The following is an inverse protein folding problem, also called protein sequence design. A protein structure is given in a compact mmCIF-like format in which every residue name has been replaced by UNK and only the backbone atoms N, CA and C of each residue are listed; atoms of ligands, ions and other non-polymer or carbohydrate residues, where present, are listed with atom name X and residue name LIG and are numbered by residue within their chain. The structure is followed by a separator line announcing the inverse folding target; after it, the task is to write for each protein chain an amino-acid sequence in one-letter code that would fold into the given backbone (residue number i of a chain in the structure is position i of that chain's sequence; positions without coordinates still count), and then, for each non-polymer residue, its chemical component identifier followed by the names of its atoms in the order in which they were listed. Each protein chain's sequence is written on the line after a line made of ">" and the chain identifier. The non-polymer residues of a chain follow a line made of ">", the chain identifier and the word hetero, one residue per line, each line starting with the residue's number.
data_IF_299626350152
#
_entry.id   IF_299626350152
#
_cell.length_a   1.000
_cell.length_b   1.000
_cell.length_c   1.000
_cell.angle_alpha   90.00
_cell.angle_beta   90.00
_cell.angle_gamma   90.00
#
_symmetry.space_group_name_H-M   'P 1'
#
loop_
_entity.id
_entity.type
_entity.pdbx_description
1 polymer ?
#
# COMPACT_ATOMS: atom_id res chain seq x y z
N UNK A 1 13.47 -0.97 8.98
CA UNK A 1 14.28 -2.10 9.60
C UNK A 1 14.16 -3.00 9.36
N UNK A 2 13.67 -3.96 8.74
CA UNK A 2 14.19 -5.09 8.30
C UNK A 2 15.65 -5.08 8.01
N UNK A 3 15.97 -4.12 6.78
CA UNK A 3 17.85 -4.28 6.40
C UNK A 3 18.68 -4.16 7.46
N UNK A 4 18.07 -3.71 9.00
CA UNK A 4 19.17 -3.37 10.17
C UNK A 4 19.05 -4.66 10.40
N UNK A 5 18.56 -5.60 10.07
CA UNK A 5 18.60 -7.19 10.70
C UNK A 5 18.97 -7.58 9.98
N UNK A 6 18.67 -7.62 8.68
CA UNK A 6 19.84 -8.39 7.67
C UNK A 6 21.24 -7.97 7.58
N UNK A 7 21.62 -7.03 7.49
CA UNK A 7 22.74 -6.42 7.99
C UNK A 7 23.87 -6.51 9.46
N UNK A 8 22.89 -7.15 10.55
CA UNK A 8 23.03 -7.40 11.81
C UNK A 8 23.62 -9.08 11.28
N UNK A 9 22.74 -9.84 10.71
CA UNK A 9 23.06 -11.38 10.07
C UNK A 9 24.40 -11.41 8.92
N UNK A 10 24.72 -10.64 8.21
CA UNK A 10 25.96 -10.19 7.99
C UNK A 10 26.88 -10.15 8.75
N UNK A 11 26.51 -9.15 9.27
CA UNK A 11 28.20 -8.51 10.56
C UNK A 11 28.75 -9.73 11.04
N UNK A 12 27.99 -10.35 11.86
CA UNK A 12 27.53 -11.53 12.81
C UNK A 12 28.52 -12.94 12.26
N UNK A 13 28.33 -13.14 10.70
CA UNK A 13 28.82 -14.09 10.03
C UNK A 13 29.93 -13.82 9.62
N UNK A 14 30.72 -12.81 9.66
CA UNK A 14 31.84 -12.21 9.20
C UNK A 14 32.90 -12.09 10.34
N UNK A 15 32.35 -11.34 11.59
CA UNK A 15 33.15 -10.90 12.30
C UNK A 15 32.94 -12.00 13.65
N UNK A 16 32.11 -12.81 13.97
CA UNK A 16 32.40 -13.58 15.15
C UNK A 16 31.98 -15.15 14.76
N UNK A 17 33.02 -15.94 14.55
CA UNK A 17 32.79 -17.16 14.65
C UNK A 17 31.69 -17.77 15.86
N UNK A 18 30.78 -18.81 15.81
CA UNK A 18 29.79 -18.72 16.69
C UNK A 18 28.55 -18.07 17.10
N UNK A 19 28.82 -17.12 16.41
CA UNK A 19 27.31 -16.70 16.62
C UNK A 19 25.97 -16.93 15.85
N UNK A 20 26.28 -18.12 15.78
CA UNK A 20 24.58 -18.72 14.66
C UNK A 20 23.39 -18.17 15.50
N UNK A 21 23.39 -18.83 16.58
CA UNK A 21 22.03 -18.90 17.70
C UNK A 21 21.41 -16.87 17.38
N UNK A 22 22.84 -16.32 17.76
CA UNK A 22 22.36 -14.73 17.53
C UNK A 22 21.55 -14.37 16.17
N UNK A 23 22.27 -14.99 14.93
CA UNK A 23 21.95 -15.07 13.20
C UNK A 23 20.37 -15.26 13.15
N UNK A 24 20.22 -16.42 13.53
CA UNK A 24 18.95 -17.24 14.01
C UNK A 24 17.60 -16.54 14.61
N UNK A 25 18.20 -15.69 15.36
CA UNK A 25 17.25 -15.16 16.35
C UNK A 25 16.84 -13.54 15.67
N UNK A 26 18.04 -12.83 14.76
CA UNK A 26 18.19 -11.86 13.73
C UNK A 26 17.43 -12.00 12.18
N UNK A 27 17.29 -13.26 12.25
CA UNK A 27 16.62 -13.99 11.09
C UNK A 27 15.35 -13.69 11.39
N UNK A 28 14.47 -14.89 12.68
CA UNK A 28 13.89 -14.90 12.64
C UNK A 28 12.81 -13.40 12.73
N UNK A 29 13.03 -12.22 13.72
CA UNK A 29 12.88 -11.53 13.90
C UNK A 29 12.91 -10.17 12.86
N UNK A 30 13.37 -10.46 11.68
CA UNK A 30 13.34 -9.76 10.20
C UNK A 30 11.96 -10.27 9.53
N UNK A 31 11.68 -11.59 9.78
CA UNK A 31 10.51 -12.38 9.37
C UNK A 31 9.68 -11.78 9.48
N UNK A 32 9.48 -11.83 10.98
CA UNK A 32 8.05 -11.32 12.02
C UNK A 32 8.30 -9.77 11.58
N UNK A 33 9.19 -8.88 11.51
CA UNK A 33 9.01 -7.31 11.65
C UNK A 33 8.65 -7.47 9.70
N UNK A 34 8.85 -8.19 8.46
CA UNK A 34 8.14 -8.28 7.42
C UNK A 34 6.87 -8.52 7.52
N UNK A 35 6.56 -9.78 8.23
CA UNK A 35 4.82 -9.83 8.26
C UNK A 35 4.19 -8.47 9.29
N UNK A 36 4.52 -8.22 10.05
CA UNK A 36 3.64 -7.16 10.69
C UNK A 36 4.23 -6.36 10.41
N UNK A 37 4.66 -5.53 9.59
CA UNK A 37 5.21 -3.86 8.96
C UNK A 37 4.83 -4.18 7.63
N UNK A 38 4.96 -4.24 6.77
CA UNK A 38 4.31 -4.43 5.05
C UNK A 38 3.35 -5.46 5.36
N UNK A 39 2.84 -6.80 6.01
CA UNK A 39 1.90 -7.77 5.97
C UNK A 39 0.06 -6.89 6.71
N UNK A 40 0.61 -5.71 7.28
CA UNK A 40 -0.67 -5.29 8.10
C UNK A 40 -0.85 -3.67 8.16
N UNK A 41 0.22 -3.34 8.10
CA UNK A 41 0.35 -1.73 8.04
C UNK A 41 -0.12 -1.69 6.34
N UNK A 42 0.72 -1.70 5.64
CA UNK A 42 0.44 -1.35 4.00
C UNK A 42 -0.57 -1.82 3.39
N UNK A 43 -1.73 -2.86 3.97
CA UNK A 43 -3.47 -3.44 3.39
C UNK A 43 -4.22 -2.02 4.24
N UNK A 44 -4.14 -1.64 5.13
CA UNK A 44 -4.70 -1.09 5.71
C UNK A 44 -4.56 0.62 4.58
N UNK A 45 -3.30 1.13 4.99
CA UNK A 45 -2.82 2.12 4.04
C UNK A 45 -3.21 2.53 2.64
N UNK A 46 -2.29 1.38 2.13
CA UNK A 46 -2.14 1.53 0.42
C UNK A 46 -3.72 0.20 -0.13
N UNK A 47 -3.98 -0.21 0.57
CA UNK A 47 -4.90 -1.58 0.26
C UNK A 47 -6.43 -0.20 0.75
N UNK A 48 -6.59 -0.54 1.43
CA UNK A 48 -7.90 -0.29 1.99
C UNK A 48 -8.22 1.62 2.06
N UNK A 49 -7.28 2.29 2.51
CA UNK A 49 -7.51 3.66 2.44
C UNK A 49 -7.17 4.39 0.87
N UNK A 50 -6.05 4.05 0.62
CA UNK A 50 -5.59 4.59 -0.73
C UNK A 50 -6.41 4.07 -1.60
N UNK A 51 -7.03 2.98 -2.06
CA UNK A 51 -8.13 2.18 -2.98
C UNK A 51 -9.67 2.83 -2.76
N UNK A 52 -9.62 3.18 -1.44
CA UNK A 52 -11.13 3.98 -1.39
C UNK A 52 -10.90 5.47 -2.03
N UNK A 53 -10.16 6.30 -1.26
CA UNK A 53 -9.85 7.67 -1.92
C UNK A 53 -9.40 7.14 -3.21
N UNK A 54 -9.09 6.91 -4.07
CA UNK A 54 -8.44 6.81 -5.29
C UNK A 54 -9.68 6.13 -5.68
N UNK A 55 -10.95 5.22 -5.88
CA UNK A 55 -12.45 5.05 -5.87
C UNK A 55 -13.22 5.95 -6.01
N UNK A 56 -13.35 6.85 -4.87
CA UNK A 56 -14.12 7.66 -4.88
C UNK A 56 -13.47 9.16 -5.42
N UNK A 57 -12.75 9.65 -5.42
CA UNK A 57 -11.88 10.34 -6.08
C UNK A 57 -12.03 10.21 -7.88
N UNK A 58 -12.21 9.67 -8.32
CA UNK A 58 -12.30 8.76 -10.09
C UNK A 58 -10.91 9.47 -10.27
N UNK A 59 -9.52 9.86 -9.95
CA UNK A 59 -8.46 10.37 -10.23
C UNK A 59 -7.55 9.17 -10.96
N UNK A 60 -8.06 7.52 -10.88
CA UNK A 60 -7.65 6.53 -11.46
C UNK A 60 -9.08 5.85 -11.92
N UNK A 61 -8.76 5.07 -12.52
CA UNK A 61 -10.09 4.32 -13.07
C UNK A 61 -10.66 3.37 -12.22
N UNK A 62 -11.86 3.28 -11.94
CA UNK A 62 -12.70 3.12 -10.47
C UNK A 62 -12.06 1.12 -10.33
N UNK A 63 -12.35 0.38 -11.82
CA UNK A 63 -12.02 -0.97 -11.69
C UNK A 63 -10.61 -0.91 -11.29
N UNK A 64 -9.60 -0.37 -11.19
CA UNK A 64 -7.99 -0.77 -10.88
C UNK A 64 -8.33 -0.65 -9.16
N UNK A 65 -9.23 0.99 -9.13
CA UNK A 65 -9.49 0.82 -7.27
C UNK A 65 -9.59 -0.36 -6.51
N UNK A 66 -10.83 -1.11 -7.31
CA UNK A 66 -10.91 -2.39 -6.60
C UNK A 66 -9.90 -3.36 -6.04
N UNK A 67 -9.34 -3.55 -7.19
CA UNK A 67 -7.70 -4.66 -6.87
C UNK A 67 -7.04 -3.58 -5.28
N UNK A 68 -7.10 -2.38 -5.00
CA UNK A 68 -6.78 -2.29 -3.85
C UNK A 68 -7.48 -2.58 -2.91
N UNK A 69 -9.03 -1.90 -3.02
CA UNK A 69 -10.01 -2.77 -1.80
C UNK A 69 -10.44 -4.16 -1.43
N UNK A 70 -9.95 -4.91 -2.35
CA UNK A 70 -10.09 -6.13 -2.73
C UNK A 70 -9.13 -7.12 -1.60
N UNK A 71 -7.84 -6.09 -2.47
CA UNK A 71 -6.54 -6.81 -2.39
C UNK A 71 -5.99 -6.51 -0.31
N UNK A 72 -6.69 -5.33 0.07
CA UNK A 72 -6.40 -4.84 1.01
C UNK A 72 -6.73 -6.00 2.26
N UNK A 73 -8.16 -6.34 2.52
CA UNK A 73 -8.64 -7.47 2.89
C UNK A 73 -8.01 -9.06 2.99
N UNK A 74 -7.55 -8.86 1.95
CA UNK A 74 -7.39 -10.34 1.52
C UNK A 74 -5.59 -10.64 1.74
N UNK A 75 -5.10 -9.33 1.87
CA UNK A 75 -2.98 -9.58 2.49
C UNK A 75 -3.58 -9.75 4.10
N UNK A 76 -4.40 -8.70 4.60
CA UNK A 76 -4.86 -8.38 5.84
C UNK A 76 -5.15 -10.10 6.37
N UNK A 77 -6.16 -11.06 6.16
CA UNK A 77 -6.71 -12.03 5.89
C UNK A 77 -5.03 -13.06 6.31
N UNK A 78 -4.70 -12.70 5.29
CA UNK A 78 -3.41 -14.00 4.94
C UNK A 78 -2.61 -13.83 6.06
N UNK A 79 -2.15 -12.68 6.62
CA UNK A 79 -0.76 -11.93 7.68
C UNK A 79 -1.75 -12.65 9.06
N UNK A 80 -2.98 -12.53 9.31
CA UNK A 80 -3.94 -12.81 10.65
C UNK A 80 -3.90 -14.31 10.55
N UNK A 81 -4.04 -15.00 9.23
CA UNK A 81 -3.65 -16.53 9.54
C UNK A 81 -2.36 -16.83 9.80
N UNK A 82 -1.06 -16.59 8.99
CA UNK A 82 0.00 -16.67 9.18
C UNK A 82 0.51 -16.53 10.85
N UNK A 83 -0.18 -15.33 11.25
CA UNK A 83 0.08 -14.69 13.03
C UNK A 83 -0.51 -15.96 14.10
N UNK A 84 -1.82 -16.21 13.66
CA UNK A 84 -2.94 -17.76 14.56
C UNK A 84 -2.40 -18.55 14.09
N UNK A 85 -1.38 -19.23 13.26
CA UNK A 85 -0.74 -20.64 12.67
C UNK A 85 -2.25 -21.53 12.22
N UNK A 86 -2.75 -20.49 11.09
CA UNK A 86 -3.75 -21.37 10.78
C UNK A 86 -3.46 -21.96 9.62
N UNK A 87 -2.03 -21.51 9.07
CA UNK A 87 -1.41 -21.94 7.88
C UNK A 87 -0.36 -21.76 8.08
N UNK A 88 0.68 -22.08 7.00
CA UNK A 88 2.20 -21.78 6.84
C UNK A 88 2.40 -20.82 6.06
N UNK A 89 3.71 -19.88 6.46
CA UNK A 89 3.95 -18.78 5.70
C UNK A 89 4.31 -19.06 4.03
N UNK A 90 4.51 -20.44 3.83
CA UNK A 90 5.07 -20.41 2.59
C UNK A 90 3.57 -20.89 1.61
N UNK A 91 2.82 -21.31 2.11
CA UNK A 91 1.41 -21.54 1.78
C UNK A 91 0.52 -20.59 0.53
N UNK A 92 -0.01 -21.34 -0.08
CA UNK A 92 -0.91 -20.76 -1.24
C UNK A 92 -1.65 -19.48 -1.02
N UNK A 93 -2.14 -19.29 0.89
CA UNK A 93 -2.91 -18.13 1.01
C UNK A 93 -2.09 -17.18 0.74
N UNK A 94 -1.18 -16.94 1.54
CA UNK A 94 0.00 -15.92 1.59
C UNK A 94 0.42 -15.49 0.47
N UNK A 95 0.12 -15.99 -0.98
CA UNK A 95 0.93 -15.52 -2.25
C UNK A 95 -0.43 -15.24 -2.57
N UNK A 96 -1.38 -14.73 -2.34
CA UNK A 96 -2.70 -14.21 -2.87
C UNK A 96 -2.28 -12.88 -2.31
N UNK A 97 -1.38 -12.26 -1.29
CA UNK A 97 -0.72 -11.28 -1.30
C UNK A 97 0.38 -10.30 -2.52
N UNK A 98 0.57 -10.84 -3.52
CA UNK A 98 0.46 -10.61 -4.92
C UNK A 98 -0.47 -9.63 -5.70
N UNK A 99 -1.92 -9.83 -5.27
CA UNK A 99 -3.21 -8.87 -5.50
C UNK A 99 -2.65 -7.72 -5.19
N UNK A 100 -2.43 -7.12 -3.76
CA UNK A 100 -2.34 -5.75 -3.40
C UNK A 100 -0.87 -5.08 -3.94
N UNK A 101 0.37 -6.03 -4.32
CA UNK A 101 1.39 -5.94 -5.40
C UNK A 101 0.95 -4.81 -6.76
N UNK A 102 0.22 -6.24 -7.48
CA UNK A 102 -0.34 -5.29 -8.63
C UNK A 102 -1.27 -4.29 -8.56
N UNK A 103 -1.84 -4.14 -7.50
CA UNK A 103 -2.46 -2.81 -7.18
C UNK A 103 -1.30 -1.88 -7.17
N UNK A 104 -0.49 -1.71 -6.36
CA UNK A 104 0.70 -1.05 -5.94
C UNK A 104 1.63 -0.89 -7.69
N UNK A 105 1.77 -1.60 -7.59
CA UNK A 105 2.42 -1.49 -9.16
C UNK A 105 2.11 -0.69 -10.40
N UNK A 106 0.66 -1.21 -10.45
CA UNK A 106 -0.84 -0.18 -11.61
C UNK A 106 -0.69 1.12 -11.61
N UNK A 107 -1.00 1.35 -9.86
CA UNK A 107 -0.64 3.24 -9.68
C UNK A 107 0.37 3.46 -9.50
N UNK A 108 1.64 3.19 -9.14
CA UNK A 108 2.53 3.58 -9.76
C UNK A 108 2.93 3.82 -10.80
N UNK A 109 2.47 2.71 -12.11
CA UNK A 109 3.29 2.99 -13.43
C UNK A 109 2.25 3.87 -14.56
N UNK A 110 0.86 3.75 -13.60
CA UNK A 110 -0.17 4.63 -14.42
C UNK A 110 -0.42 6.21 -13.74
N UNK A 111 0.38 6.61 -12.64
CA UNK A 111 0.60 7.80 -12.10
C UNK A 111 2.02 8.19 -12.99
N UNK A 112 2.64 7.82 -13.14
CA UNK A 112 3.93 7.99 -14.01
C UNK A 112 3.51 8.11 -15.22
N UNK A 113 3.01 7.70 -16.13
CA UNK A 113 2.66 7.87 -17.59
C UNK A 113 1.61 8.74 -17.74
N UNK A 114 0.14 8.35 -17.02
CA UNK A 114 -0.61 9.10 -17.51
C UNK A 114 -0.74 10.37 -16.65
N UNK A 115 -0.85 10.10 -15.16
CA UNK A 115 -0.99 10.96 -14.32
C UNK A 115 -2.21 11.05 -13.73
N UNK A 116 -2.62 11.76 -13.01
CA UNK A 116 -4.46 11.66 -12.79
C UNK A 116 -5.01 12.23 -13.85
N UNK A 117 -6.45 11.47 -13.63
CA UNK A 117 -7.64 11.34 -14.89
C UNK A 117 -7.80 13.40 -14.09
N UNK A 118 -7.60 14.38 -15.52
CA UNK A 118 -9.01 15.15 -15.67
C UNK A 118 -9.94 15.67 -14.83
N UNK A 119 -10.80 14.89 -15.75
CA UNK A 119 -12.47 14.80 -15.91
C UNK A 119 -12.34 14.06 -14.08
N UNK A 120 -11.85 14.24 -13.35
CA UNK A 120 -12.11 13.91 -11.91
C UNK A 120 -13.41 15.08 -11.09
N UNK A 121 -13.80 14.62 -10.36
CA UNK A 121 -14.95 15.59 -9.79
C UNK A 121 -14.44 16.35 -9.15
N UNK A 122 -13.41 16.22 -8.91
CA UNK A 122 -12.55 16.71 -7.46
C UNK A 122 -11.96 17.62 -7.68
N UNK A 123 -11.13 17.65 -9.40
CA UNK A 123 -10.63 18.78 -10.57
C UNK A 123 -11.20 19.79 -11.22
N UNK A 124 -13.13 19.05 -11.05
CA UNK A 124 -13.66 20.24 -12.12
C UNK A 124 -13.92 21.22 -10.73
N UNK A 125 -14.08 22.50 -11.70
CA UNK A 125 -14.09 23.76 -10.75
C UNK A 125 -15.65 23.89 -10.23
N UNK A 126 -15.51 24.32 -8.83
CA UNK A 126 -16.88 24.26 -8.46
C UNK A 126 -17.95 25.56 -9.07
N UNK A 127 -18.61 25.35 -9.64
CA UNK A 127 -19.32 26.18 -11.01
C UNK A 127 -19.95 27.22 -9.48
N UNK A 128 -20.24 27.22 -8.21
CA UNK A 128 -20.77 28.09 -7.35
C UNK A 128 -19.97 29.38 -6.77
N UNK A 129 -18.41 28.90 -7.52
CA UNK A 129 -17.68 30.24 -7.39
C UNK A 129 -17.23 31.16 -8.16
N UNK A 130 -18.22 30.82 -9.42
CA UNK A 130 -18.57 31.96 -10.32
C UNK A 130 -19.55 32.38 -9.44
N UNK A 131 -19.46 33.56 -8.90
CA UNK A 131 -20.64 34.58 -8.30
C UNK A 131 -21.31 35.33 -9.42
N UNK A 132 -22.52 35.18 -9.52
CA UNK A 132 -23.20 36.35 -10.27
C UNK A 132 -23.30 37.71 -10.22
N UNK A 133 -22.34 38.49 -10.07
CA UNK A 133 -22.19 39.98 -9.30
C UNK A 133 -20.92 41.22 -10.11
N UNK A 134 -21.35 40.61 -11.53
CA UNK A 134 -20.65 42.16 -12.05
C UNK A 134 -21.40 42.00 -13.54
N UNK A 135 -23.48 42.01 -13.32
CA UNK A 135 -24.18 42.80 -14.46
C UNK A 135 -24.69 43.99 -13.19
N UNK A 136 -24.03 45.51 -13.54
CA UNK A 136 -24.51 46.47 -12.89
C UNK A 136 -23.92 47.67 -12.32
N UNK A 137 -23.01 47.93 -13.47
CA UNK A 137 -22.38 49.53 -13.72
C UNK A 137 -22.53 49.62 -15.14
N UNK A 138 -23.57 50.16 -15.72
CA UNK A 138 -23.66 50.88 -16.78
C UNK A 138 -24.58 51.67 -16.70
N UNK A 139 -25.08 52.78 -16.47
CA UNK A 139 -25.99 53.60 -16.77
C UNK A 139 -26.03 54.95 -15.62
N UNK A 140 -25.08 55.97 -15.80
CA UNK A 140 -25.05 57.18 -16.35
C UNK A 140 -24.33 57.80 -16.19
#
# INVERSE_FOLDING_TARGET
>A
MGIIFVLGVVGLRHDLPGAEDAAFTLAALKDWTFLFGPGLIVPWGNGLILGYLMYKSGLVPRRMAWFGLIGGPLLLFGSFGTLFDWWDAGSTIPSLAVVPEIWEAFLGIYCAIWGFRRDSPILSPRTSDIAPGASGATHA
#
